data_IF_730128147093
#
_entry.id   IF_730128147093
#
_cell.length_a   1.000
_cell.length_b   1.000
_cell.length_c   1.000
_cell.angle_alpha   90.00
_cell.angle_beta   90.00
_cell.angle_gamma   90.00
#
_symmetry.space_group_name_H-M   'P 1'
#
loop_
_entity.id
_entity.type
_entity.pdbx_description
1 polymer ?
#
# COMPACT_ATOMS: atom_id res chain seq x y z
N UNK A 1 19.80 7.83 16.46
CA UNK A 1 21.22 7.67 15.27
C UNK A 1 20.91 6.86 14.33
N UNK A 2 19.85 5.51 14.95
CA UNK A 2 19.71 4.69 13.74
C UNK A 2 19.04 5.63 12.65
N UNK A 3 17.90 6.18 12.84
CA UNK A 3 17.52 6.97 11.90
C UNK A 3 18.65 7.69 10.64
N UNK A 4 19.30 8.53 11.41
CA UNK A 4 20.25 9.38 10.52
C UNK A 4 21.13 8.68 9.72
N UNK A 5 21.68 7.46 10.34
CA UNK A 5 22.29 6.12 9.51
C UNK A 5 21.39 5.75 8.47
N UNK A 6 20.01 5.86 8.49
CA UNK A 6 19.52 5.36 7.41
C UNK A 6 19.18 6.25 6.40
N UNK A 7 18.82 7.40 6.74
CA UNK A 7 19.10 8.78 5.98
C UNK A 7 20.04 8.58 4.87
N UNK A 8 21.59 8.71 5.75
CA UNK A 8 23.11 9.11 5.06
C UNK A 8 22.81 7.77 3.98
N UNK A 9 22.90 6.50 4.66
CA UNK A 9 22.58 5.69 3.70
C UNK A 9 21.42 5.48 2.21
N UNK A 10 20.52 6.03 2.39
CA UNK A 10 19.34 6.53 1.47
C UNK A 10 20.08 7.09 0.51
N UNK A 11 20.69 8.56 1.20
CA UNK A 11 21.64 9.59 0.34
C UNK A 11 22.59 8.60 -0.57
N UNK A 12 23.89 8.33 0.17
CA UNK A 12 24.96 7.78 -0.35
C UNK A 12 24.52 6.26 -2.18
N UNK A 13 23.24 5.52 -1.53
CA UNK A 13 22.72 4.59 -2.42
C UNK A 13 21.87 5.46 -3.41
N UNK A 14 21.15 6.87 -3.05
CA UNK A 14 20.94 7.29 -4.61
C UNK A 14 22.06 8.45 -5.18
N UNK A 15 23.20 8.70 -4.42
CA UNK A 15 24.50 9.24 -5.75
C UNK A 15 24.42 7.91 -6.25
N UNK A 16 25.10 6.25 -5.60
CA UNK A 16 25.26 5.30 -6.68
C UNK A 16 24.68 4.85 -7.68
N UNK A 17 23.05 5.23 -7.58
CA UNK A 17 22.64 5.08 -8.74
C UNK A 17 21.87 6.30 -9.34
N UNK A 18 22.55 7.27 -9.74
CA UNK A 18 21.76 8.32 -10.47
C UNK A 18 20.72 9.26 -9.99
N UNK A 19 19.96 8.74 -8.67
CA UNK A 19 18.92 9.02 -8.19
C UNK A 19 19.03 10.29 -7.46
N UNK A 20 19.68 11.13 -7.47
CA UNK A 20 20.50 12.13 -5.89
C UNK A 20 18.95 13.19 -6.28
N UNK A 21 18.57 13.62 -7.68
CA UNK A 21 17.69 14.59 -7.82
C UNK A 21 16.03 14.21 -7.47
N UNK A 22 16.37 12.75 -7.73
CA UNK A 22 14.84 11.89 -7.14
C UNK A 22 14.80 12.39 -4.87
N UNK A 23 15.22 11.87 -4.96
CA UNK A 23 16.03 12.21 -3.52
C UNK A 23 15.84 12.90 -2.60
N UNK A 24 16.22 14.29 -3.42
CA UNK A 24 16.22 15.42 -3.08
C UNK A 24 14.97 15.72 -3.11
N UNK A 25 13.85 15.82 -4.24
CA UNK A 25 13.03 15.96 -4.47
C UNK A 25 11.59 15.79 -3.83
N UNK A 26 11.89 14.22 -3.61
CA UNK A 26 11.06 13.64 -2.45
C UNK A 26 11.31 13.76 -0.98
N UNK A 27 12.49 14.49 -0.06
CA UNK A 27 12.99 14.63 0.87
C UNK A 27 12.15 16.21 1.09
N UNK A 28 12.64 16.66 -0.17
CA UNK A 28 12.08 18.32 0.43
C UNK A 28 10.66 18.34 -0.01
N UNK A 29 9.85 17.41 -0.59
CA UNK A 29 8.20 17.44 -0.44
C UNK A 29 7.92 16.62 0.98
N UNK A 30 8.38 15.94 1.43
CA UNK A 30 7.94 15.27 2.77
C UNK A 30 8.14 16.12 3.74
N UNK A 31 8.92 16.97 3.81
CA UNK A 31 10.21 17.69 4.88
C UNK A 31 8.68 19.48 4.80
N UNK A 32 8.52 19.44 3.56
CA UNK A 32 7.34 20.70 3.81
C UNK A 32 5.97 20.12 3.80
N UNK A 33 5.13 19.24 3.60
CA UNK A 33 4.24 18.30 4.10
C UNK A 33 4.06 18.46 5.61
N UNK A 34 5.12 17.62 6.64
CA UNK A 34 5.19 17.32 8.02
C UNK A 34 5.22 18.80 8.28
N UNK A 35 5.86 19.87 7.64
CA UNK A 35 6.17 21.33 8.44
C UNK A 35 4.57 21.84 7.97
N UNK A 36 3.92 21.92 7.27
CA UNK A 36 2.42 22.51 7.14
C UNK A 36 1.63 21.48 7.68
N UNK A 37 1.73 20.37 8.18
CA UNK A 37 0.98 19.70 9.58
C UNK A 37 1.05 20.10 11.00
N UNK A 38 2.39 20.47 11.11
CA UNK A 38 3.35 20.90 12.77
C UNK A 38 2.39 22.55 13.01
N UNK A 39 2.55 23.17 11.61
CA UNK A 39 2.06 24.56 11.64
C UNK A 39 0.24 25.27 12.36
N UNK A 40 -0.33 23.65 12.03
CA UNK A 40 -1.43 23.93 12.46
C UNK A 40 -1.67 23.14 13.46
N UNK A 41 -1.00 22.37 14.44
CA UNK A 41 -1.17 22.06 15.78
C UNK A 41 -2.15 20.65 15.06
N UNK A 42 -1.76 20.06 14.12
CA UNK A 42 -2.17 18.44 13.63
C UNK A 42 -1.44 17.62 14.59
N UNK A 43 -1.47 16.66 15.47
CA UNK A 43 -0.94 15.49 16.22
C UNK A 43 -0.87 14.50 15.03
N UNK A 44 -0.02 14.65 13.99
CA UNK A 44 -0.22 13.41 13.29
C UNK A 44 -0.63 12.12 13.70
N UNK A 45 -0.45 12.22 15.01
CA UNK A 45 -1.13 10.98 15.95
C UNK A 45 -2.49 11.14 15.59
N UNK A 46 -3.65 10.53 15.22
CA UNK A 46 -4.78 10.20 15.58
C UNK A 46 -5.61 11.43 15.78
N UNK A 47 -6.43 11.71 14.72
CA UNK A 47 -7.92 12.87 14.41
C UNK A 47 -8.13 11.50 15.61
N UNK A 48 -9.19 12.55 16.89
CA UNK A 48 -9.91 11.52 17.36
C UNK A 48 -11.31 12.38 16.55
N UNK A 49 -12.09 11.36 16.30
CA UNK A 49 -12.96 11.40 15.97
C UNK A 49 -13.69 12.21 17.17
N UNK A 50 -14.50 12.54 17.21
CA UNK A 50 -15.40 12.88 18.95
C UNK A 50 -16.43 11.79 18.84
N UNK A 51 -16.60 10.72 18.02
CA UNK A 51 -17.44 9.30 17.67
C UNK A 51 -16.36 8.31 18.72
N UNK A 52 -16.72 7.38 19.54
CA UNK A 52 -16.40 6.13 19.39
C UNK A 52 -15.59 5.17 18.61
N UNK A 53 -14.46 5.21 18.07
CA UNK A 53 -14.37 5.18 16.65
C UNK A 53 -12.84 4.07 17.41
N UNK A 54 -12.30 3.22 16.89
CA UNK A 54 -10.86 2.52 16.48
C UNK A 54 -9.73 3.27 17.14
N UNK A 55 -9.70 4.24 16.08
CA UNK A 55 -8.41 5.79 16.20
C UNK A 55 -8.74 6.18 17.54
N UNK A 56 -9.69 6.48 18.32
CA UNK A 56 -9.88 6.83 19.84
C UNK A 56 -9.83 5.70 20.47
N UNK A 57 -10.05 4.71 20.70
CA UNK A 57 -9.69 3.70 21.58
C UNK A 57 -7.57 3.26 21.44
N UNK A 58 -7.58 3.38 20.34
CA UNK A 58 -5.45 3.34 20.10
C UNK A 58 -5.42 4.42 20.58
N UNK A 59 -5.60 6.08 20.18
CA UNK A 59 -5.52 7.07 20.61
C UNK A 59 -4.93 6.87 22.35
N UNK A 60 -6.28 6.49 23.05
CA UNK A 60 -6.32 6.22 24.21
C UNK A 60 -5.59 5.30 25.31
N UNK A 61 -5.30 4.50 24.37
CA UNK A 61 -4.56 3.29 24.70
C UNK A 61 -2.93 3.56 24.68
N UNK A 62 -2.61 4.89 23.34
CA UNK A 62 -1.07 5.02 23.22
C UNK A 62 -0.73 5.78 24.27
N UNK A 63 -1.65 6.54 24.59
CA UNK A 63 -1.29 7.85 25.67
C UNK A 63 -0.82 6.89 26.87
N UNK A 64 -1.46 5.69 27.12
CA UNK A 64 -1.32 5.04 28.85
C UNK A 64 0.29 4.45 28.84
N UNK A 65 0.59 4.18 30.72
CA UNK A 65 1.91 3.77 30.66
C UNK A 65 2.03 2.10 30.19
N UNK A 66 3.37 1.91 29.54
CA UNK A 66 3.66 0.33 29.22
C UNK A 66 2.73 -0.71 29.90
N UNK A 67 2.82 -0.72 30.93
CA UNK A 67 2.74 -1.32 31.76
C UNK A 67 0.90 -1.98 31.91
N UNK A 68 0.53 -0.63 31.89
CA UNK A 68 -1.22 -0.17 31.65
C UNK A 68 -1.82 -0.48 30.15
N UNK A 69 -1.03 -0.68 29.24
CA UNK A 69 -1.36 -0.75 28.11
C UNK A 69 -1.92 -2.47 27.65
N UNK A 70 -1.48 -3.55 28.37
CA UNK A 70 -1.67 -5.00 27.86
C UNK A 70 -3.27 -5.18 28.26
N UNK A 71 -3.60 -4.32 29.58
CA UNK A 71 -5.33 -4.36 29.97
C UNK A 71 -6.11 -3.78 29.32
N UNK A 72 -5.91 -2.72 27.97
CA UNK A 72 -6.70 -2.44 27.41
C UNK A 72 -6.98 -3.54 26.09
N UNK A 73 -8.06 -3.23 25.33
CA UNK A 73 -9.07 -3.64 23.95
C UNK A 73 -7.58 -3.49 22.64
N UNK A 74 -7.32 -4.27 22.02
CA UNK A 74 -6.54 -4.12 20.84
C UNK A 74 -5.02 -3.30 21.43
N UNK A 75 -4.68 -3.45 22.05
CA UNK A 75 -3.34 -2.96 22.87
C UNK A 75 -1.98 -3.18 22.23
N UNK A 76 -2.22 -4.35 21.59
CA UNK A 76 -0.86 -4.50 20.82
C UNK A 76 -0.25 -3.41 19.96
N UNK A 77 -1.58 -2.94 19.28
CA UNK A 77 -1.11 -2.10 17.93
C UNK A 77 -0.53 -0.97 18.43
N UNK A 78 -1.21 -0.02 19.84
CA UNK A 78 -0.55 1.13 19.98
C UNK A 78 0.64 0.74 21.30
N UNK A 79 0.93 -0.33 21.49
CA UNK A 79 2.38 -1.41 21.88
C UNK A 79 3.46 -1.04 21.21
N UNK A 80 2.89 -1.42 19.70
CA UNK A 80 3.47 -1.63 18.65
C UNK A 80 4.17 -0.29 18.22
N UNK A 81 2.89 0.61 18.39
CA UNK A 81 3.83 1.83 17.89
C UNK A 81 4.73 2.65 18.62
N UNK A 82 4.42 2.45 19.88
CA UNK A 82 5.45 2.89 20.59
C UNK A 82 6.34 2.37 20.95
N UNK A 83 6.99 0.99 20.72
CA UNK A 83 8.15 0.57 20.01
C UNK A 83 8.81 1.08 19.26
N UNK A 84 8.00 1.48 18.64
CA UNK A 84 8.49 2.22 16.98
C UNK A 84 8.84 3.31 17.24
N UNK A 85 7.88 4.50 17.88
CA UNK A 85 9.03 5.78 18.18
C UNK A 85 9.41 5.83 18.95
N UNK A 86 9.83 4.95 19.65
CA UNK A 86 10.68 5.14 20.62
C UNK A 86 12.22 5.23 20.50
N UNK A 87 12.64 5.05 19.20
CA UNK A 87 14.33 4.75 18.83
C UNK A 87 14.07 6.14 18.48
N UNK A 88 12.70 7.22 18.46
CA UNK A 88 13.03 8.70 17.37
C UNK A 88 12.78 9.49 18.32
N UNK A 89 11.80 8.94 19.67
CA UNK A 89 12.05 10.15 20.37
C UNK A 89 10.50 11.37 20.21
N UNK A 90 10.57 11.61 18.85
CA UNK A 90 9.74 12.39 18.15
C UNK A 90 9.01 11.70 16.50
N UNK A 91 7.12 11.67 16.59
CA UNK A 91 6.42 11.27 15.33
C UNK A 91 7.43 11.84 14.13
N UNK A 92 7.72 13.27 13.62
CA UNK A 92 8.33 13.56 12.72
C UNK A 92 9.61 13.45 12.74
N UNK A 93 10.02 12.90 12.81
CA UNK A 93 11.98 12.51 12.80
C UNK A 93 11.46 10.93 12.50
N UNK A 94 10.34 9.94 12.93
CA UNK A 94 9.93 8.96 12.49
C UNK A 94 9.57 8.57 11.68
N UNK A 95 8.38 9.21 10.94
CA UNK A 95 8.16 9.75 9.73
C UNK A 95 8.93 9.87 8.38
N UNK A 96 9.84 10.70 8.72
CA UNK A 96 11.44 11.05 7.93
C UNK A 96 12.00 10.01 7.67
N UNK A 97 12.41 9.03 9.13
CA UNK A 97 13.10 8.25 8.62
C UNK A 97 12.05 6.80 7.87
N UNK A 98 10.93 6.31 8.20
CA UNK A 98 10.81 5.52 7.53
C UNK A 98 10.43 5.91 5.83
N UNK A 99 10.07 7.00 5.87
CA UNK A 99 9.86 7.73 4.06
C UNK A 99 11.08 7.34 3.46
N UNK A 100 12.47 7.88 3.73
CA UNK A 100 13.96 7.38 3.60
C UNK A 100 13.96 5.78 3.35
N UNK A 101 13.31 5.03 4.34
CA UNK A 101 13.99 3.34 4.42
C UNK A 101 12.51 2.90 2.95
N UNK A 102 11.71 3.81 2.96
CA UNK A 102 10.68 3.04 1.50
C UNK A 102 11.58 3.65 0.37
N UNK A 103 12.05 5.06 0.44
CA UNK A 103 12.72 5.43 -0.77
C UNK A 103 13.69 4.76 -1.13
N UNK A 104 14.90 4.32 0.09
CA UNK A 104 15.87 3.56 -0.06
C UNK A 104 15.41 1.91 -0.71
N UNK A 105 14.53 1.83 -0.31
CA UNK A 105 14.31 0.07 -0.78
C UNK A 105 13.60 0.57 -2.28
N UNK A 106 13.09 1.19 -2.35
CA UNK A 106 12.26 1.02 -4.05
C UNK A 106 13.60 1.42 -4.64
N UNK A 107 14.93 2.23 -4.48
CA UNK A 107 16.03 2.54 -5.06
C UNK A 107 16.86 0.87 -5.25
N UNK A 108 16.23 0.28 -4.28
CA UNK A 108 17.54 -1.50 -4.13
C UNK A 108 16.44 -2.31 -5.19
N UNK A 109 15.55 -2.35 -5.57
CA UNK A 109 14.47 -2.60 -6.08
C UNK A 109 14.11 -2.23 -7.78
N UNK A 110 14.39 -1.42 -8.17
CA UNK A 110 14.59 -0.45 -9.02
C UNK A 110 15.24 0.20 -9.81
N UNK A 111 16.91 -0.36 -9.40
CA UNK A 111 17.90 0.48 -9.80
C UNK A 111 18.29 0.44 -11.28
N UNK A 112 17.53 -0.29 -11.90
CA UNK A 112 18.30 0.25 -13.13
C UNK A 112 16.55 0.77 -13.72
N UNK A 113 15.30 1.35 -13.30
CA UNK A 113 14.68 1.76 -13.95
C UNK A 113 14.62 3.61 -14.14
N UNK A 114 14.27 3.74 -15.55
CA UNK A 114 14.55 4.88 -15.82
C UNK A 114 13.83 5.89 -14.37
N UNK A 115 14.29 6.98 -14.72
CA UNK A 115 14.16 8.29 -13.59
C UNK A 115 12.34 8.82 -14.24
N UNK A 116 12.22 8.71 -15.10
CA UNK A 116 10.49 8.65 -15.38
C UNK A 116 9.75 8.01 -14.45
N UNK A 117 10.02 6.38 -15.41
CA UNK A 117 8.95 5.47 -14.27
C UNK A 117 9.57 5.44 -12.53
N UNK A 118 10.56 5.43 -12.35
CA UNK A 118 10.97 5.53 -11.00
C UNK A 118 10.42 6.73 -10.10
N UNK A 119 10.47 7.85 -10.95
CA UNK A 119 9.70 9.22 -10.24
C UNK A 119 8.20 8.30 -9.28
N UNK A 120 7.67 8.20 -10.97
CA UNK A 120 5.90 7.68 -10.93
C UNK A 120 5.72 6.72 -9.94
N UNK A 121 6.66 5.98 -9.60
CA UNK A 121 6.29 4.85 -8.41
C UNK A 121 6.34 5.80 -7.14
N UNK A 122 7.49 6.70 -6.83
CA UNK A 122 7.32 6.89 -5.87
C UNK A 122 6.77 8.53 -4.97
N UNK A 123 6.49 9.23 -6.27
CA UNK A 123 5.57 9.58 -6.54
C UNK A 123 4.11 9.62 -6.36
N UNK A 124 3.89 8.74 -6.18
CA UNK A 124 2.20 7.98 -6.00
C UNK A 124 1.44 8.72 -4.62
N UNK A 125 0.22 9.40 -4.76
CA UNK A 125 -0.24 10.37 -4.12
C UNK A 125 -0.77 9.55 -3.10
N UNK A 126 -1.06 8.26 -3.15
CA UNK A 126 -0.95 7.65 -2.14
C UNK A 126 -0.59 6.92 -1.33
N UNK A 127 0.93 6.98 -1.52
CA UNK A 127 2.27 6.53 -1.04
C UNK A 127 2.30 7.45 0.16
N UNK A 128 2.62 9.36 -0.81
CA UNK A 128 2.78 10.43 0.09
C UNK A 128 2.00 10.75 1.28
N UNK A 129 0.75 10.25 1.33
CA UNK A 129 -0.59 10.66 1.93
C UNK A 129 -0.14 9.91 3.16
N UNK A 130 0.28 8.40 2.75
CA UNK A 130 0.87 7.33 3.90
C UNK A 130 2.04 8.07 4.70
N UNK A 131 3.29 8.29 3.93
CA UNK A 131 4.68 8.34 4.18
C UNK A 131 3.97 9.52 5.40
N UNK A 132 3.50 10.73 5.26
CA UNK A 132 3.29 11.84 5.79
C UNK A 132 2.21 11.89 7.14
N UNK A 133 2.00 10.70 7.08
CA UNK A 133 0.32 10.86 8.15
C UNK A 133 0.40 9.62 8.86
N UNK A 134 0.86 8.43 9.01
CA UNK A 134 0.86 7.04 9.35
C UNK A 134 1.96 6.02 9.04
N UNK A 135 2.62 6.22 10.51
CA UNK A 135 3.74 5.17 10.70
C UNK A 135 3.49 3.98 10.55
N UNK A 136 2.23 3.56 10.92
CA UNK A 136 1.36 1.96 10.67
C UNK A 136 2.06 1.73 9.47
N UNK A 137 0.97 1.95 8.29
CA UNK A 137 0.87 1.40 7.36
C UNK A 137 2.49 1.76 6.47
N UNK A 138 3.00 2.36 6.84
CA UNK A 138 4.58 2.75 6.32
C UNK A 138 5.43 1.59 7.18
N UNK A 139 5.09 0.72 7.93
CA UNK A 139 5.71 -0.35 8.30
C UNK A 139 5.07 -1.51 7.79
N UNK A 140 4.00 -1.56 7.28
CA UNK A 140 3.39 -2.72 6.10
C UNK A 140 4.36 -2.35 4.68
N UNK A 141 4.20 -1.22 4.45
CA UNK A 141 4.78 -0.76 2.98
C UNK A 141 6.27 -1.06 2.62
N UNK A 142 7.16 -0.94 4.52
CA UNK A 142 8.20 -1.52 4.38
C UNK A 142 9.13 -2.92 4.81
N UNK A 143 7.92 -3.60 4.99
CA UNK A 143 7.74 -5.36 5.44
C UNK A 143 7.40 -6.01 4.21
N UNK A 144 6.88 -5.47 2.99
CA UNK A 144 6.62 -5.77 1.87
C UNK A 144 7.65 -5.88 1.12
N UNK A 145 8.17 -4.54 0.39
CA UNK A 145 9.05 -4.11 0.14
C UNK A 145 10.67 -4.63 0.41
N UNK A 146 10.78 -4.55 1.53
CA UNK A 146 11.91 -5.40 2.39
C UNK A 146 11.83 -7.13 1.79
N UNK A 147 10.77 -7.59 1.41
CA UNK A 147 10.19 -8.92 1.71
C UNK A 147 10.87 -9.41 -0.10
N UNK A 148 10.15 -8.08 -0.67
CA UNK A 148 10.52 -8.16 -2.52
C UNK A 148 11.76 -8.14 -2.43
N UNK A 149 12.75 -7.02 -2.00
CA UNK A 149 13.76 -7.13 -2.24
C UNK A 149 14.91 -8.43 -1.90
N UNK A 150 14.53 -8.89 -0.89
CA UNK A 150 14.90 -10.33 -0.10
C UNK A 150 14.61 -11.58 -1.02
N UNK A 151 13.58 -11.43 -1.61
CA UNK A 151 12.87 -12.63 -2.47
C UNK A 151 14.23 -12.78 -3.91
N UNK A 152 13.60 -11.01 -4.15
CA UNK A 152 14.76 -10.80 -5.08
C UNK A 152 16.43 -11.39 -5.73
N UNK A 153 17.17 -11.16 -4.42
CA UNK A 153 17.91 -11.62 -3.82
C UNK A 153 18.45 -13.26 -3.92
N UNK A 154 17.26 -13.73 -3.11
CA UNK A 154 17.97 -14.71 -2.24
C UNK A 154 16.98 -16.01 -3.52
N UNK A 155 18.12 -17.26 -3.93
CA UNK A 155 17.85 -17.92 -5.05
C UNK A 155 17.24 -19.37 -4.31
N UNK A 156 17.04 -19.51 -3.21
CA UNK A 156 17.05 -20.58 -2.67
C UNK A 156 15.29 -20.77 -1.64
N UNK A 157 14.37 -21.35 -2.81
CA UNK A 157 13.07 -21.33 -2.46
C UNK A 157 12.88 -21.74 -1.45
N UNK A 158 13.23 -22.75 -0.18
CA UNK A 158 12.97 -22.69 1.07
C UNK A 158 12.94 -21.20 2.07
N UNK A 159 14.09 -20.56 1.49
CA UNK A 159 14.42 -19.44 2.13
C UNK A 159 13.70 -17.98 1.46
N UNK A 160 13.41 -18.02 0.30
CA UNK A 160 12.36 -16.99 0.41
C UNK A 160 10.74 -17.61 0.97
N UNK A 161 10.17 -18.75 1.06
CA UNK A 161 9.27 -19.45 2.01
C UNK A 161 9.01 -18.91 2.59
N UNK A 162 10.32 -19.18 3.42
CA UNK A 162 10.51 -18.45 5.27
C UNK A 162 10.69 -17.15 5.43
N UNK A 163 11.06 -16.43 4.30
CA UNK A 163 11.19 -15.08 4.35
C UNK A 163 9.63 -14.19 4.02
N UNK A 164 8.81 -14.63 3.34
CA UNK A 164 7.28 -14.66 3.23
C UNK A 164 6.94 -14.83 4.67
N UNK A 165 6.55 -16.35 4.82
CA UNK A 165 6.05 -16.71 6.26
C UNK A 165 6.40 -15.71 7.07
N UNK A 166 7.90 -15.54 7.38
CA UNK A 166 7.81 -14.49 8.67
C UNK A 166 7.67 -13.26 8.34
N UNK A 167 7.35 -12.57 6.91
CA UNK A 167 6.82 -11.39 6.59
C UNK A 167 5.36 -11.19 7.00
N UNK A 168 4.58 -12.35 6.51
CA UNK A 168 3.47 -12.36 7.18
C UNK A 168 3.28 -12.47 8.38
N UNK A 169 4.04 -13.31 9.29
CA UNK A 169 3.78 -12.80 10.83
C UNK A 169 4.10 -11.94 11.11
N UNK A 170 5.12 -10.89 10.89
CA UNK A 170 5.13 -9.54 11.61
C UNK A 170 3.93 -8.74 11.03
N UNK A 171 3.39 -8.73 9.47
CA UNK A 171 2.53 -7.82 9.01
C UNK A 171 1.26 -8.30 10.15
N UNK A 172 0.84 -9.58 10.31
CA UNK A 172 -0.19 -10.11 11.21
C UNK A 172 -0.29 -9.15 12.56
N UNK A 173 0.71 -8.70 13.23
CA UNK A 173 0.74 -8.13 14.64
C UNK A 173 0.62 -6.61 13.88
N UNK A 174 0.49 -5.79 13.29
CA UNK A 174 0.54 -4.63 12.64
C UNK A 174 -1.38 -4.37 12.18
N UNK A 175 -1.84 -5.82 11.38
CA UNK A 175 -3.14 -5.71 10.90
C UNK A 175 -3.37 -7.28 10.81
N UNK A 176 -4.50 -7.75 11.72
CA UNK A 176 -4.94 -9.26 12.08
C UNK A 176 -5.05 -9.78 10.86
N UNK A 177 -5.95 -9.08 9.74
CA UNK A 177 -6.17 -9.59 8.23
C UNK A 177 -4.80 -10.31 7.79
N UNK A 178 -3.82 -9.35 7.87
CA UNK A 178 -2.65 -10.35 7.23
C UNK A 178 -2.00 -11.91 7.60
N UNK A 179 -3.00 -12.11 8.42
CA UNK A 179 -2.61 -13.99 8.81
C UNK A 179 -3.18 -14.71 7.54
N UNK A 180 -4.41 -14.41 7.14
CA UNK A 180 -5.35 -14.80 6.07
C UNK A 180 -4.17 -15.05 4.58
N UNK A 181 -2.83 -14.13 4.87
CA UNK A 181 -2.00 -14.50 3.28
C UNK A 181 -0.81 -15.38 3.78
N UNK A 182 -1.13 -15.89 4.83
CA UNK A 182 0.27 -17.33 5.56
C UNK A 182 0.26 -18.15 4.08
N UNK A 183 -0.73 -18.52 3.25
CA UNK A 183 -0.68 -18.77 2.05
C UNK A 183 0.62 -18.71 1.01
N UNK A 184 0.28 -17.51 0.80
CA UNK A 184 1.32 -16.96 0.07
C UNK A 184 2.62 -17.54 -0.34
N UNK A 185 3.33 -18.16 1.23
CA UNK A 185 4.81 -18.71 1.59
C UNK A 185 4.85 -19.84 0.60
N UNK A 186 4.05 -20.14 0.07
CA UNK A 186 3.75 -21.29 -1.16
C UNK A 186 4.44 -20.79 -2.30
N UNK A 187 4.44 -18.99 -2.75
CA UNK A 187 4.19 -18.76 -3.84
C UNK A 187 5.96 -19.44 -5.15
N UNK A 188 7.05 -19.26 -3.71
CA UNK A 188 8.10 -19.96 -4.51
C UNK A 188 8.44 -21.24 -5.07
N UNK A 189 7.65 -22.05 -4.76
CA UNK A 189 7.48 -23.54 -5.26
C UNK A 189 6.45 -23.44 -6.20
N UNK A 190 5.74 -22.72 -6.61
CA UNK A 190 5.01 -23.08 -7.74
C UNK A 190 5.77 -22.54 -8.82
N UNK A 191 6.82 -22.18 -9.05
CA UNK A 191 7.68 -21.93 -10.23
C UNK A 191 8.61 -23.53 -10.28
N UNK A 192 8.68 -24.44 -9.81
CA UNK A 192 9.34 -25.83 -9.56
C UNK A 192 9.41 -26.30 -11.20
N UNK A 193 10.24 -26.30 -11.82
CA UNK A 193 10.18 -26.82 -13.57
C UNK A 193 9.38 -28.45 -13.62
N UNK A 194 8.58 -28.72 -13.09
CA UNK A 194 8.42 -30.32 -13.19
C UNK A 194 6.94 -29.96 -14.07
N UNK A 195 6.87 -30.71 -15.40
CA UNK A 195 5.96 -30.48 -16.23
C UNK A 195 4.31 -31.34 -15.55
N UNK A 196 3.85 -31.33 -14.68
CA UNK A 196 2.58 -31.50 -14.53
C UNK A 196 1.63 -30.48 -14.00
N UNK A 197 0.42 -30.05 -14.88
CA UNK A 197 -0.68 -29.21 -14.56
C UNK A 197 -1.16 -30.06 -13.33
N UNK A 198 -1.30 -30.94 -12.92
CA UNK A 198 -1.25 -31.48 -12.27
C UNK A 198 -0.84 -31.31 -10.54
N UNK A 199 0.54 -31.27 -10.67
CA UNK A 199 1.41 -30.13 -9.93
C UNK A 199 0.72 -28.61 -9.18
N UNK A 200 1.11 -27.90 -10.38
CA UNK A 200 -0.19 -26.40 -10.44
C UNK A 200 -1.11 -26.78 -10.18
N UNK A 201 -2.08 -27.47 -10.40
CA UNK A 201 -3.37 -27.78 -9.85
C UNK A 201 -3.48 -28.16 -8.21
N UNK A 202 -2.85 -28.67 -8.14
CA UNK A 202 -2.40 -29.37 -6.21
C UNK A 202 -2.02 -28.29 -5.51
N UNK A 203 -0.78 -27.23 -5.98
CA UNK A 203 -0.34 -26.18 -5.85
C UNK A 203 -1.82 -24.95 -5.32
N UNK A 204 -1.95 -24.55 -6.48
CA UNK A 204 -3.15 -23.89 -6.52
C UNK A 204 -4.63 -24.36 -5.60
N UNK A 205 -4.58 -25.54 -6.01
CA UNK A 205 -5.72 -26.61 -4.88
C UNK A 205 -5.15 -26.09 -3.46
N UNK A 206 -4.46 -26.25 -3.18
CA UNK A 206 -3.83 -25.55 -1.84
C UNK A 206 -3.47 -24.58 -1.23
N UNK A 207 -3.43 -23.71 -2.43
CA UNK A 207 -3.66 -22.13 -1.78
C UNK A 207 -4.98 -21.69 -1.61
N UNK A 208 -5.88 -22.16 -2.67
CA UNK A 208 -7.66 -22.24 -2.75
C UNK A 208 -8.32 -22.70 -1.11
N UNK A 209 -7.49 -24.10 -1.05
CA UNK A 209 -7.82 -24.42 0.41
C UNK A 209 -7.33 -24.31 1.61
N UNK A 210 -6.23 -23.73 1.73
CA UNK A 210 -5.80 -22.70 2.61
C UNK A 210 -6.35 -21.29 2.85
N UNK A 211 -6.78 -20.72 1.87
CA UNK A 211 -7.77 -19.32 1.68
C UNK A 211 -9.05 -19.91 2.27
N UNK A 212 -9.62 -20.73 1.61
CA UNK A 212 -10.53 -21.09 1.83
C UNK A 212 -10.50 -21.65 4.07
N UNK A 213 -9.57 -22.35 4.12
CA UNK A 213 -9.71 -23.23 5.43
C UNK A 213 -9.44 -21.84 6.77
N UNK A 214 -8.60 -20.87 5.96
CA UNK A 214 -8.63 -19.61 7.31
C UNK A 214 -9.86 -18.67 6.79
N UNK A 215 -10.14 -18.36 5.83
CA UNK A 215 -11.63 -17.90 5.96
C UNK A 215 -12.82 -18.48 6.90
N UNK A 216 -12.68 -19.71 6.69
CA UNK A 216 -13.82 -20.56 7.62
C UNK A 216 -13.43 -20.83 9.33
N UNK A 217 -11.93 -20.55 9.71
CA UNK A 217 -11.29 -20.25 11.07
C UNK A 217 -11.71 -18.87 11.45
N UNK A 218 -11.62 -17.87 10.73
CA UNK A 218 -12.29 -16.47 11.03
C UNK A 218 -13.88 -15.99 10.55
N UNK A 219 -14.73 -16.76 10.57
CA UNK A 219 -16.12 -16.94 9.60
C UNK A 219 -16.40 -15.97 10.83
N UNK A 220 -16.18 -16.70 12.17
CA UNK A 220 -17.41 -15.79 12.91
C UNK A 220 -16.80 -13.86 13.53
N UNK A 221 -15.37 -13.53 12.90
CA UNK A 221 -15.20 -12.21 12.92
C UNK A 221 -15.76 -11.84 11.43
N UNK A 222 -15.55 -12.67 10.44
CA UNK A 222 -15.61 -11.89 9.00
C UNK A 222 -17.89 -11.41 8.97
N UNK A 223 -18.23 -11.96 10.06
CA UNK A 223 -19.96 -12.35 9.97
C UNK A 223 -20.02 -11.24 10.84
N UNK A 224 -19.44 -11.09 11.91
CA UNK A 224 -19.24 -9.97 12.98
C UNK A 224 -19.20 -8.43 12.15
N UNK A 225 -18.27 -8.59 11.63
CA UNK A 225 -17.91 -7.38 10.57
C UNK A 225 -18.86 -6.95 9.82
N UNK A 226 -19.57 -8.35 8.85
CA UNK A 226 -20.49 -8.12 8.20
C UNK A 226 -21.70 -7.70 8.87
N UNK A 227 -22.26 -8.14 9.80
CA UNK A 227 -23.14 -7.73 10.84
C UNK A 227 -23.79 -6.32 11.84
N UNK A 228 -22.12 -5.95 11.79
CA UNK A 228 -22.37 -4.34 12.23
C UNK A 228 -22.41 -3.52 11.09
N UNK A 229 -22.46 -3.79 9.77
CA UNK A 229 -22.39 -3.29 8.59
C UNK A 229 -24.52 -3.22 8.40
N UNK A 230 -24.86 -4.10 8.76
CA UNK A 230 -26.69 -4.16 8.19
C UNK A 230 -26.99 -3.19 9.91
N UNK A 231 -26.15 -3.01 10.94
CA UNK A 231 -26.71 -2.39 12.17
C UNK A 231 -26.28 -0.79 11.79
N UNK A 232 -25.61 -0.76 11.28
CA UNK A 232 -24.80 0.61 10.90
C UNK A 232 -25.36 1.64 10.18
N UNK A 233 -25.85 0.71 9.15
CA UNK A 233 -26.20 2.16 7.91
C UNK A 233 -27.04 2.73 7.92
N UNK A 234 -27.42 4.22 8.42
CA UNK A 234 -28.50 4.74 8.50
C UNK A 234 -28.58 5.87 7.21
N UNK A 235 -27.93 5.69 6.04
CA UNK A 235 -27.79 5.82 4.88
C UNK A 235 -27.76 4.61 3.97
N UNK A 236 -28.91 4.87 2.90
CA UNK A 236 -29.13 3.66 2.12
C UNK A 236 -28.12 2.97 1.25
N UNK A 237 -26.90 3.21 0.95
CA UNK A 237 -26.73 2.37 -0.15
C UNK A 237 -25.57 1.47 0.96
N UNK A 238 -26.07 0.33 1.47
CA UNK A 238 -25.29 -1.06 2.03
C UNK A 238 -25.59 -2.25 1.07
N UNK A 239 -24.12 -2.53 0.36
CA UNK A 239 -24.20 -3.72 0.30
C UNK A 239 -22.60 -3.74 -0.85
N UNK A 240 -22.06 -4.71 -1.72
CA UNK A 240 -21.28 -4.77 -2.48
C UNK A 240 -21.57 -3.96 -3.63
N UNK A 241 -21.02 -2.80 -4.01
CA UNK A 241 -21.16 -1.97 -4.98
C UNK A 241 -20.62 -2.76 -6.32
N UNK A 242 -21.47 -2.67 -6.98
CA UNK A 242 -20.64 -2.71 -8.37
C UNK A 242 -19.48 -1.78 -9.07
N UNK A 243 -19.42 -0.69 -8.03
CA UNK A 243 -18.87 0.52 -8.36
C UNK A 243 -17.98 0.72 -7.53
N UNK A 244 -17.90 -0.51 -6.40
CA UNK A 244 -16.62 -0.21 -5.46
C UNK A 244 -15.33 -1.08 -5.55
N UNK A 245 -15.13 -1.82 -6.89
CA UNK A 245 -13.95 -2.27 -6.87
C UNK A 245 -13.57 -1.04 -8.36
N UNK A 246 -14.21 -0.15 -8.65
CA UNK A 246 -13.87 0.49 -9.52
C UNK A 246 -13.11 1.80 -8.92
N UNK A 247 -14.25 2.08 -7.79
CA UNK A 247 -13.85 3.69 -6.62
C UNK A 247 -12.65 3.61 -5.96
N UNK A 248 -11.69 1.37 -5.98
CA UNK A 248 -10.62 1.46 -5.30
C UNK A 248 -9.64 1.58 -5.93
N UNK A 249 -9.82 1.21 -7.07
CA UNK A 249 -8.93 1.02 -7.92
C UNK A 249 -8.10 2.42 -8.96
N UNK A 250 -9.46 3.16 -9.32
CA UNK A 250 -9.43 4.70 -9.87
C UNK A 250 -8.93 6.04 -8.58
N UNK A 251 -9.78 5.13 -6.99
CA UNK A 251 -9.76 7.10 -6.06
C UNK A 251 -10.86 7.63 -6.32
N UNK A 252 -10.54 8.77 -5.45
CA UNK A 252 -11.45 9.26 -5.50
C UNK A 252 -10.87 10.58 -6.55
N UNK A 253 -11.92 11.40 -7.13
CA UNK A 253 -11.30 12.03 -8.25
C UNK A 253 -10.91 13.17 -7.54
N UNK A 254 -9.32 13.73 -8.58
CA UNK A 254 -8.86 14.85 -8.04
C UNK A 254 -9.62 16.00 -7.44
N UNK A 255 -10.47 16.66 -8.25
CA UNK A 255 -11.25 17.55 -7.24
C UNK A 255 -11.57 17.31 -6.39
N UNK A 256 -12.39 16.20 -6.07
CA UNK A 256 -12.16 15.76 -4.31
C UNK A 256 -11.26 16.02 -2.94
N UNK A 257 -10.06 16.58 -3.54
CA UNK A 257 -8.95 16.69 -2.70
C UNK A 257 -9.42 18.60 -2.59
N UNK A 258 -9.74 19.12 -3.91
CA UNK A 258 -10.17 20.70 -3.26
C UNK A 258 -11.22 20.33 -2.83
N UNK A 259 -12.29 19.74 -2.58
CA UNK A 259 -13.39 20.07 -1.41
C UNK A 259 -13.67 18.61 -0.28
N UNK A 260 -12.21 18.56 -0.08
CA UNK A 260 -12.09 17.19 0.84
C UNK A 260 -12.77 16.92 2.51
N UNK A 261 -13.62 18.47 2.64
CA UNK A 261 -14.30 18.48 3.79
C UNK A 261 -16.10 18.04 3.94
N UNK A 262 -16.18 17.91 2.50
CA UNK A 262 -17.24 16.90 1.65
C UNK A 262 -17.41 15.33 1.59
N UNK A 263 -16.19 14.94 1.60
CA UNK A 263 -15.40 13.71 0.66
C UNK A 263 -14.48 12.96 1.49
N UNK A 264 -13.72 13.47 2.58
CA UNK A 264 -13.08 12.64 3.30
C UNK A 264 -13.17 13.00 5.26
N UNK A 265 -12.97 12.12 5.30
CA UNK A 265 -13.02 11.68 6.74
C UNK A 265 -11.71 12.25 7.80
N UNK A 266 -10.75 12.46 6.83
CA UNK A 266 -9.37 13.11 7.34
C UNK A 266 -9.58 14.18 6.89
N UNK A 267 -9.64 15.35 7.84
CA UNK A 267 -8.90 16.79 7.57
C UNK A 267 -8.07 17.18 7.09
N UNK A 268 -7.92 17.90 5.91
CA UNK A 268 -7.41 18.52 4.81
C UNK A 268 -6.82 19.86 5.59
N UNK A 269 -5.78 20.03 5.11
CA UNK A 269 -5.31 21.91 5.12
C UNK A 269 -5.94 22.37 3.72
N UNK A 270 -6.01 23.22 3.16
CA UNK A 270 -6.70 23.78 2.03
C UNK A 270 -4.89 23.97 1.07
N UNK A 271 -4.19 23.91 1.85
CA UNK A 271 -2.30 23.55 1.09
C UNK A 271 -2.23 22.36 0.54
N UNK A 272 -2.90 21.27 1.86
CA UNK A 272 -2.39 20.04 1.67
C UNK A 272 -3.55 19.22 0.38
N UNK A 273 -4.32 19.84 0.06
CA UNK A 273 -5.60 19.91 -0.83
C UNK A 273 -5.02 20.04 -2.44
N UNK A 274 -4.22 20.95 -2.41
CA UNK A 274 -3.62 21.13 -3.70
C UNK A 274 -3.04 20.82 -4.47
N UNK A 275 -1.67 20.01 -3.37
CA UNK A 275 -0.40 19.79 -3.67
C UNK A 275 -1.36 18.29 -3.82
N UNK A 276 -2.19 17.33 -2.90
CA UNK A 276 -2.49 16.33 -3.33
C UNK A 276 -3.42 16.01 -4.72
N UNK A 277 -4.04 17.00 -4.79
CA UNK A 277 -4.57 17.35 -6.62
C UNK A 277 -3.60 17.16 -7.30
N UNK A 278 -2.68 17.70 -7.31
CA UNK A 278 -1.39 18.25 -8.57
C UNK A 278 -0.41 16.65 -8.68
N UNK A 279 -0.45 16.18 -7.30
CA UNK A 279 0.03 14.86 -7.17
C UNK A 279 -1.11 13.60 -7.73
N UNK A 280 -2.32 13.72 -7.34
CA UNK A 280 -3.25 12.82 -8.34
C UNK A 280 -3.41 13.12 -8.91
N UNK A 281 -3.05 14.54 -9.80
CA UNK A 281 -2.97 14.20 -11.31
C UNK A 281 -1.63 14.04 -12.71
N UNK A 282 -0.92 13.99 -11.69
CA UNK A 282 0.78 13.05 -11.81
C UNK A 282 0.06 11.95 -12.12
N UNK A 283 -0.13 10.96 -10.55
CA UNK A 283 -0.05 9.58 -10.58
C UNK A 283 -1.37 9.21 -12.05
N UNK A 284 -2.46 9.76 -12.31
CA UNK A 284 -3.17 9.66 -13.48
C UNK A 284 -2.65 9.43 -14.73
N UNK A 285 -1.36 10.34 -14.45
CA UNK A 285 -0.66 10.35 -16.11
C UNK A 285 -0.43 8.56 -16.16
N UNK A 286 -0.34 8.50 -15.05
CA UNK A 286 0.59 6.51 -15.25
C UNK A 286 -0.22 5.60 -15.36
N UNK A 287 -1.38 5.89 -14.54
CA UNK A 287 -2.35 4.83 -14.64
C UNK A 287 -3.17 4.42 -15.36
N UNK A 288 -3.30 5.00 -16.09
CA UNK A 288 -3.79 4.20 -17.34
C UNK A 288 -2.60 3.66 -18.17
N UNK A 289 -1.32 4.13 -18.12
CA UNK A 289 -0.16 3.20 -18.65
C UNK A 289 -0.13 1.74 -18.45
N UNK A 290 -0.13 1.53 -16.52
CA UNK A 290 -0.38 0.43 -15.90
C UNK A 290 -1.62 -0.17 -16.31
N UNK A 291 -2.94 0.22 -16.30
CA UNK A 291 -4.08 -0.37 -16.83
C UNK A 291 -3.40 -0.92 -18.43
N UNK A 292 -3.19 -0.22 -19.39
CA UNK A 292 -3.12 -0.52 -20.79
C UNK A 292 -1.94 -1.92 -20.34
N UNK A 293 -1.04 -1.93 -20.10
CA UNK A 293 -0.14 -2.99 -19.77
C UNK A 293 -0.92 -4.30 -19.21
N UNK A 294 -1.23 -3.96 -18.23
CA UNK A 294 -2.02 -5.21 -17.59
C UNK A 294 -2.78 -5.85 -18.47
N UNK A 295 -4.00 -5.26 -19.57
CA UNK A 295 -4.88 -5.79 -20.23
C UNK A 295 -4.33 -6.41 -21.26
N UNK A 296 -2.87 -6.18 -22.20
CA UNK A 296 -1.93 -6.48 -23.14
C UNK A 296 -1.70 -7.73 -22.62
N UNK A 297 -0.92 -7.88 -21.65
CA UNK A 297 -0.09 -9.08 -20.74
C UNK A 297 -1.07 -10.00 -20.45
N UNK A 298 -2.49 -9.89 -20.08
CA UNK A 298 -3.11 -10.72 -19.47
C UNK A 298 -3.17 -11.85 -19.59
N UNK A 299 -3.04 -12.66 -20.27
CA UNK A 299 -2.30 -14.35 -21.50
C UNK A 299 -1.41 -14.41 -20.46
N UNK A 300 -0.44 -13.53 -20.37
CA UNK A 300 1.15 -13.92 -19.72
C UNK A 300 0.77 -14.17 -18.43
N UNK A 301 0.36 -13.21 -17.89
CA UNK A 301 -0.08 -13.22 -16.49
C UNK A 301 -0.69 -14.36 -15.79
N UNK A 302 -1.64 -14.97 -16.47
CA UNK A 302 -2.38 -15.87 -16.08
C UNK A 302 -1.50 -17.27 -16.31
N UNK A 303 -0.40 -17.11 -16.94
CA UNK A 303 0.63 -18.66 -16.78
C UNK A 303 1.35 -18.43 -15.74
N UNK A 304 0.53 -18.35 -14.38
CA UNK A 304 1.74 -17.83 -13.61
C UNK A 304 3.14 -18.74 -12.74
N UNK A 305 3.10 -19.95 -13.45
CA UNK A 305 4.85 -20.59 -13.85
C UNK A 305 5.55 -19.68 -14.35
N UNK A 306 5.15 -18.82 -15.40
CA UNK A 306 6.46 -17.55 -15.90
C UNK A 306 6.81 -16.46 -15.23
N UNK A 307 5.88 -16.11 -14.41
CA UNK A 307 6.26 -15.16 -13.55
C UNK A 307 7.23 -15.14 -12.62
N UNK A 308 7.61 -14.04 -12.06
CA UNK A 308 8.63 -13.94 -10.81
C UNK A 308 7.71 -14.21 -9.82
N UNK A 309 8.80 -14.61 -8.10
CA UNK A 309 8.02 -15.03 -7.04
C UNK A 309 8.08 -13.68 -6.77
N UNK A 310 9.13 -12.54 -6.86
CA UNK A 310 8.73 -11.32 -5.62
C UNK A 310 7.41 -10.77 -6.45
N UNK A 311 7.03 -10.85 -7.98
CA UNK A 311 5.82 -9.86 -8.30
C UNK A 311 4.58 -10.75 -8.03
N UNK A 312 4.86 -11.96 -7.80
CA UNK A 312 3.59 -12.67 -7.30
C UNK A 312 2.71 -13.06 -6.12
N UNK A 313 4.59 -12.67 -5.24
CA UNK A 313 3.98 -11.41 -4.03
C UNK A 313 3.45 -10.77 -3.74
N UNK A 314 4.24 -9.36 -4.30
CA UNK A 314 3.29 -8.24 -5.20
C UNK A 314 2.01 -8.46 -5.53
N UNK A 315 1.56 -9.18 -6.05
CA UNK A 315 0.17 -9.47 -6.82
C UNK A 315 -0.32 -9.44 -5.95
N UNK A 316 0.26 -11.06 -5.05
CA UNK A 316 -0.86 -11.44 -4.09
C UNK A 316 -1.87 -10.53 -2.55
N UNK A 317 -0.22 -9.56 -2.59
CA UNK A 317 -0.13 -8.81 -1.21
C UNK A 317 -1.44 -7.40 -2.07
N UNK A 318 -1.68 -7.25 -3.45
CA UNK A 318 -2.00 -6.17 -3.57
C UNK A 318 -3.56 -6.46 -3.72
N UNK A 319 -4.01 -7.67 -4.31
CA UNK A 319 -5.05 -8.17 -4.39
C UNK A 319 -5.57 -9.03 -3.19
N UNK A 320 -4.89 -9.21 -2.17
CA UNK A 320 -4.96 -9.86 -0.72
C UNK A 320 -5.81 -8.38 -0.17
N UNK A 321 -5.12 -7.45 -0.04
CA UNK A 321 -5.60 -6.33 0.76
C UNK A 321 -6.91 -5.81 0.23
N UNK A 322 -7.11 -5.96 -1.07
CA UNK A 322 -8.37 -5.20 -1.88
C UNK A 322 -9.20 -6.07 -1.87
N UNK A 323 -9.47 -7.66 -1.73
CA UNK A 323 -9.89 -8.33 -1.32
C UNK A 323 -10.96 -8.31 0.00
N UNK A 324 -9.54 -7.99 0.82
CA UNK A 324 -10.15 -8.15 2.43
C UNK A 324 -10.62 -6.47 2.77
N UNK A 325 -10.25 -5.43 2.08
CA UNK A 325 -11.11 -4.17 2.81
C UNK A 325 -12.26 -3.94 1.72
N UNK A 326 -12.14 -4.61 0.51
CA UNK A 326 -13.97 -4.72 0.17
C UNK A 326 -14.82 -5.67 1.41
N UNK A 327 -14.56 -6.85 1.50
CA UNK A 327 -15.20 -7.56 1.98
C UNK A 327 -15.77 -6.99 3.50
N UNK A 328 -14.64 -6.72 4.28
CA UNK A 328 -14.44 -6.24 5.53
C UNK A 328 -14.84 -4.32 6.03
N UNK A 329 -14.63 -3.41 4.90
CA UNK A 329 -15.00 -2.24 5.00
C UNK A 329 -15.79 -1.61 3.62
N UNK A 330 -16.30 -1.93 2.75
CA UNK A 330 -17.03 -2.09 1.64
C UNK A 330 -16.60 -0.91 1.23
N UNK A 331 -15.44 -0.26 0.95
CA UNK A 331 -14.32 0.54 -0.11
C UNK A 331 -13.22 0.57 0.90
N UNK A 332 -12.04 0.75 -0.11
CA UNK A 332 -10.63 1.28 0.41
C UNK A 332 -10.46 2.93 0.60
N UNK A 333 -10.27 3.36 1.93
CA UNK A 333 -9.49 4.43 2.18
C UNK A 333 -8.13 4.32 1.23
N UNK A 334 -7.70 5.96 1.44
CA UNK A 334 -6.55 6.59 0.73
C UNK A 334 -5.48 5.74 1.19
N UNK A 335 -5.35 4.99 2.51
CA UNK A 335 -3.95 4.64 2.66
C UNK A 335 -3.80 2.75 2.40
N UNK A 336 -5.39 2.42 2.00
CA UNK A 336 -5.40 1.13 1.85
C UNK A 336 -4.91 0.66 0.24
N UNK A 337 -5.36 1.88 -0.66
CA UNK A 337 -5.32 2.26 -1.63
C UNK A 337 -3.94 1.99 -1.84
N UNK A 338 -3.28 3.07 -1.51
CA UNK A 338 -1.22 3.09 -1.51
C UNK A 338 -1.24 2.16 -1.29
N UNK A 339 -1.19 1.01 -0.01
CA UNK A 339 -0.95 -0.42 -0.79
C UNK A 339 -1.48 -1.27 -1.77
N UNK A 340 -2.35 -1.31 -1.82
CA UNK A 340 -3.06 -1.64 -3.28
C UNK A 340 -2.11 -1.53 -4.46
N UNK A 341 -2.16 -0.57 -4.72
CA UNK A 341 -1.68 0.49 -6.30
C UNK A 341 -0.19 0.61 -6.48
N UNK A 342 0.44 0.90 -4.55
CA UNK A 342 2.05 0.53 -5.03
C UNK A 342 2.16 -1.08 -5.47
N UNK A 343 1.77 -2.06 -4.81
CA UNK A 343 2.11 -3.33 -5.24
C UNK A 343 1.00 -3.71 -6.11
N UNK A 344 0.28 -3.77 -6.95
CA UNK A 344 -0.06 -3.71 -8.47
C UNK A 344 1.32 -3.13 -8.98
N UNK A 345 1.65 -1.99 -9.37
CA UNK A 345 2.51 -1.06 -9.95
C UNK A 345 3.45 -2.12 -9.94
N UNK A 346 4.26 -2.35 -8.74
CA UNK A 346 5.28 -3.17 -8.69
C UNK A 346 5.39 -4.57 -9.53
N UNK A 347 4.48 -5.19 -9.61
CA UNK A 347 4.01 -6.59 -9.89
C UNK A 347 4.06 -6.37 -12.06
N UNK A 348 3.61 -4.85 -12.10
CA UNK A 348 3.25 -4.73 -13.35
C UNK A 348 4.76 -4.49 -13.96
N UNK A 349 5.54 -3.47 -13.13
CA UNK A 349 6.78 -3.11 -13.53
C UNK A 349 7.98 -4.05 -13.82
N UNK A 350 7.91 -5.07 -12.76
CA UNK A 350 8.60 -6.27 -12.52
C UNK A 350 8.31 -7.38 -13.70
N UNK A 351 7.13 -7.41 -14.25
CA UNK A 351 7.14 -8.69 -15.00
C UNK A 351 7.16 -7.81 -16.76
N UNK A 352 6.91 -6.49 -16.51
CA UNK A 352 6.97 -5.82 -17.89
C UNK A 352 8.44 -4.90 -18.15
N UNK A 353 8.65 -4.77 -19.38
CA UNK A 353 9.66 -3.76 -20.03
C UNK A 353 8.83 -2.93 -20.10
N UNK A 354 9.13 -1.43 -19.39
CA UNK A 354 8.74 -0.16 -19.65
C UNK A 354 9.50 0.53 -20.85
N UNK A 355 9.19 0.87 -22.00
CA UNK A 355 9.73 1.93 -23.04
C UNK A 355 8.49 3.01 -23.48
N UNK A 356 9.58 3.98 -23.42
CA UNK A 356 8.52 5.55 -23.58
C UNK A 356 8.20 5.37 -24.75
N UNK A 357 8.21 4.53 -25.97
CA UNK A 357 8.00 4.38 -27.06
C UNK A 357 6.59 3.60 -27.12
N UNK A 358 6.30 2.73 -26.18
CA UNK A 358 5.14 2.06 -25.71
C UNK A 358 3.99 3.10 -25.63
N UNK A 359 4.23 4.10 -24.89
CA UNK A 359 3.73 5.48 -24.25
C UNK A 359 2.83 6.72 -25.85
N UNK A 360 3.92 6.16 -26.65
CA UNK A 360 3.46 7.35 -28.47
C UNK A 360 3.09 5.37 -28.71
N UNK A 361 2.96 4.61 -28.99
CA UNK A 361 2.37 3.67 -29.40
C UNK A 361 0.72 3.44 -29.32
N UNK A 362 0.17 4.03 -27.63
CA UNK A 362 -1.01 3.51 -27.49
C UNK A 362 -1.56 5.16 -27.13
N UNK A 363 -1.42 6.47 -27.42
CA UNK A 363 -1.05 7.72 -27.35
C UNK A 363 -2.92 7.95 -27.44
N UNK A 364 -3.59 7.42 -28.58
CA UNK A 364 -5.13 7.53 -28.34
C UNK A 364 -5.98 6.88 -26.89
N UNK A 365 -5.18 5.92 -26.65
CA UNK A 365 -5.79 5.09 -25.60
C UNK A 365 -5.75 5.64 -24.19
N UNK A 366 -4.05 5.80 -24.29
CA UNK A 366 -3.78 7.06 -23.32
C UNK A 366 -4.68 8.18 -22.84
N UNK A 367 -5.13 9.19 -24.01
CA UNK A 367 -5.88 10.32 -24.31
C UNK A 367 -7.39 9.98 -24.08
N UNK A 368 -7.78 8.57 -24.02
CA UNK A 368 -9.16 8.24 -24.08
C UNK A 368 -9.62 8.40 -22.23
N UNK A 369 -8.54 7.21 -22.05
CA UNK A 369 -8.96 6.63 -20.03
C UNK A 369 -8.39 8.39 -19.62
N UNK A 370 -7.49 9.38 -19.60
CA UNK A 370 -7.57 10.51 -19.61
C UNK A 370 -8.61 11.35 -19.87
N UNK A 371 -9.24 11.42 -20.87
CA UNK A 371 -10.65 12.16 -20.87
C UNK A 371 -11.82 11.72 -20.35
N UNK A 372 -11.74 10.00 -20.00
CA UNK A 372 -12.56 9.65 -19.13
C UNK A 372 -12.60 9.79 -17.55
N UNK A 373 -11.65 10.03 -17.62
CA UNK A 373 -11.60 10.53 -15.83
C UNK A 373 -11.52 11.89 -15.74
N UNK A 374 -11.39 12.68 -16.68
CA UNK A 374 -11.65 14.20 -16.50
C UNK A 374 -13.00 14.16 -16.89
N UNK A 375 -13.71 13.34 -17.45
CA UNK A 375 -15.48 13.24 -17.07
C UNK A 375 -16.25 12.43 -16.27
N UNK A 376 -15.56 11.70 -15.23
CA UNK A 376 -15.62 11.27 -13.97
C UNK A 376 -15.12 12.45 -12.87
N UNK A 377 -14.37 12.78 -13.28
CA UNK A 377 -14.30 14.44 -12.04
C UNK A 377 -14.71 15.32 -12.61
N UNK A 378 -15.69 15.98 -13.82
CA UNK A 378 -17.03 16.46 -13.73
C UNK A 378 -17.74 16.29 -13.04
N UNK A 379 -18.30 14.78 -13.40
CA UNK A 379 -19.80 14.34 -13.13
C UNK A 379 -19.95 14.33 -11.87
N UNK A 380 -18.82 13.96 -10.82
CA UNK A 380 -18.44 13.95 -9.66
C UNK A 380 -18.39 14.90 -8.68
N UNK A 381 -18.72 16.09 -8.99
CA UNK A 381 -19.00 17.51 -8.18
C UNK A 381 -20.22 17.60 -8.48
#
# INVERSE_FOLDING_TARGET
MFGILLITLSFIVSIKYNKLNHFILFNLLIVIMIYLMNINSYEALFQIAFKTSDTKLYFSTFNLPFEDMTNKTFYQYPMFLRYLIYPFKDAVLALITQSNIIFLLLILIFKDLNNIFFFTIYFNHTLFFTNINFLKDNYLIIVILLTIFLIQNIKNKIMQAIIIAFSILIMKDIRPFYKFFIFLSIIPFVHLKQNSKKKNFIIIGLMLSLAGLIFLLNFKYIMAVLSTWNATSSTGTTGFSILSPIKIIFGPTPLRYLYSQNFFVQPFLKEHNIIFFVLHLIYYLILPYLIIMFFINIKEYLNISALKSESLYSLGMSLGTFLVYLLIYGSADIRQRAIILLFLTIFIIKENTLSFDFILKYKYSYFFIFLFEMILMVISV
#
